data_IF_941910285330
#
_entry.id   IF_941910285330
#
_cell.length_a   1.000
_cell.length_b   1.000
_cell.length_c   1.000
_cell.angle_alpha   90.00
_cell.angle_beta   90.00
_cell.angle_gamma   90.00
#
_symmetry.space_group_name_H-M   'P 1'
#
loop_
_entity.id
_entity.type
_entity.pdbx_description
1 polymer ?
#
# COMPACT_ATOMS: atom_id res chain seq x y z
N UNK A 1 -9.76 14.79 22.15
CA UNK A 1 -9.01 13.42 22.00
C UNK A 1 -7.67 13.37 21.43
N UNK A 2 -6.22 13.87 21.31
CA UNK A 2 -5.03 13.63 20.64
C UNK A 2 -5.15 11.98 20.67
N UNK A 3 -4.75 11.62 19.51
CA UNK A 3 -4.43 10.16 19.10
C UNK A 3 -2.82 9.84 19.39
N UNK A 4 -2.91 9.43 20.68
CA UNK A 4 -1.26 8.99 20.79
C UNK A 4 -0.83 8.35 18.95
N UNK A 5 -0.19 8.91 18.76
CA UNK A 5 0.78 8.04 17.39
C UNK A 5 1.64 8.07 18.26
N UNK A 6 1.93 6.40 17.80
CA UNK A 6 2.98 5.41 17.98
C UNK A 6 3.89 6.26 17.10
N UNK A 7 5.23 6.15 17.62
CA UNK A 7 6.42 6.84 17.34
C UNK A 7 6.98 5.52 15.96
N UNK A 8 7.19 5.92 15.33
CA UNK A 8 7.73 5.01 13.48
C UNK A 8 8.58 4.01 14.24
N UNK A 9 9.48 4.02 14.92
CA UNK A 9 10.11 2.95 15.77
C UNK A 9 9.12 1.96 16.06
N UNK A 10 8.07 2.11 16.87
CA UNK A 10 7.51 1.25 17.22
C UNK A 10 6.89 0.39 16.50
N UNK A 11 6.24 0.81 15.45
CA UNK A 11 5.82 0.36 13.63
C UNK A 11 6.99 -0.58 13.41
N UNK A 12 8.28 0.51 13.06
CA UNK A 12 9.48 -0.52 12.42
C UNK A 12 9.68 -1.98 13.12
N UNK A 13 9.64 -1.49 15.19
CA UNK A 13 9.50 -2.93 15.65
C UNK A 13 8.81 -4.30 15.13
N UNK A 14 7.07 -3.68 15.19
CA UNK A 14 6.25 -4.74 15.24
C UNK A 14 6.71 -5.01 13.57
N UNK A 15 6.68 -4.74 12.68
CA UNK A 15 6.40 -5.11 11.35
C UNK A 15 8.04 -5.74 10.49
N UNK A 16 8.77 -5.68 11.42
CA UNK A 16 10.12 -6.60 11.21
C UNK A 16 10.16 -7.78 11.66
N UNK A 17 8.93 -8.02 12.62
CA UNK A 17 8.61 -9.74 13.13
C UNK A 17 7.73 -10.12 11.93
N UNK A 18 7.38 -9.67 11.13
CA UNK A 18 6.29 -10.10 10.24
C UNK A 18 7.52 -10.85 9.09
N UNK A 19 7.33 -11.90 8.63
CA UNK A 19 7.81 -12.75 8.03
C UNK A 19 7.57 -12.41 6.44
N UNK A 20 6.72 -12.37 6.06
CA UNK A 20 6.05 -12.23 4.23
C UNK A 20 5.52 -10.81 3.68
N UNK A 21 6.31 -10.26 3.13
CA UNK A 21 6.28 -8.87 2.42
C UNK A 21 4.68 -8.55 2.40
N UNK A 22 3.92 -9.86 1.84
CA UNK A 22 2.40 -9.73 2.02
C UNK A 22 1.99 -9.03 3.41
N UNK A 23 2.49 -9.89 4.53
CA UNK A 23 2.01 -9.64 5.60
C UNK A 23 2.57 -7.90 6.13
N UNK A 24 3.47 -7.43 5.58
CA UNK A 24 3.61 -6.32 5.73
C UNK A 24 3.11 -5.01 4.68
N UNK A 25 3.07 -5.71 3.98
CA UNK A 25 2.09 -4.63 3.20
C UNK A 25 0.60 -4.91 4.03
N UNK A 26 0.09 -5.63 4.23
CA UNK A 26 -1.34 -5.92 5.20
C UNK A 26 -1.35 -4.88 6.21
N UNK A 27 -0.01 -4.83 6.89
CA UNK A 27 0.32 -4.30 8.30
C UNK A 27 0.44 -3.23 8.03
N UNK A 28 1.09 -2.23 6.91
CA UNK A 28 1.08 -0.70 6.53
C UNK A 28 -0.24 0.00 6.49
N UNK A 29 -1.30 -1.19 5.76
CA UNK A 29 -2.58 -0.67 5.11
C UNK A 29 -3.82 -0.99 6.22
N UNK A 30 -3.02 -1.39 6.99
CA UNK A 30 -4.25 -1.84 8.50
C UNK A 30 -3.93 -0.53 9.17
N UNK A 31 -2.55 -0.25 9.48
CA UNK A 31 -2.16 1.23 10.61
C UNK A 31 -2.62 2.57 9.60
N UNK A 32 -1.88 2.60 8.80
CA UNK A 32 -1.51 3.69 7.78
C UNK A 32 -2.77 3.78 6.84
N UNK A 33 -4.21 4.16 6.96
CA UNK A 33 -5.18 4.25 6.32
C UNK A 33 -4.55 4.95 5.07
N UNK A 34 -4.07 5.84 4.69
CA UNK A 34 -4.02 7.13 3.73
C UNK A 34 -3.26 6.16 2.45
N UNK A 35 -2.86 5.14 3.03
CA UNK A 35 -1.67 4.53 1.65
C UNK A 35 -2.27 3.81 1.26
N UNK A 36 -3.65 3.24 1.23
CA UNK A 36 -4.54 2.44 1.09
C UNK A 36 -5.18 2.98 -0.58
N UNK A 37 -4.62 4.48 -0.41
CA UNK A 37 -5.33 5.60 -1.82
C UNK A 37 -4.04 5.83 -2.80
N UNK A 38 -2.93 5.65 -1.99
CA UNK A 38 -1.64 6.45 -2.65
C UNK A 38 -0.77 5.69 -2.80
N UNK A 39 -0.79 5.22 -3.82
CA UNK A 39 1.04 4.17 -4.00
C UNK A 39 2.16 4.67 -3.54
N UNK A 40 2.24 5.68 -4.19
CA UNK A 40 3.78 6.53 -3.25
C UNK A 40 3.85 6.47 -2.42
N UNK A 41 2.77 7.12 -1.45
CA UNK A 41 2.92 6.94 0.00
C UNK A 41 2.87 5.43 1.08
N UNK A 42 2.31 4.33 0.46
CA UNK A 42 2.65 2.97 0.65
C UNK A 42 3.67 2.50 0.00
N UNK A 43 4.57 3.07 -1.10
CA UNK A 43 5.59 2.60 -1.08
C UNK A 43 6.90 3.34 -0.25
N UNK A 44 7.02 4.71 -0.08
CA UNK A 44 7.56 5.54 1.16
C UNK A 44 7.39 4.70 2.59
N UNK A 45 6.06 4.46 3.00
CA UNK A 45 6.26 3.77 4.09
C UNK A 45 6.35 2.24 4.45
N UNK A 46 6.65 1.54 3.33
CA UNK A 46 7.73 0.22 3.03
C UNK A 46 9.04 0.26 2.97
N UNK A 47 9.29 1.51 2.49
CA UNK A 47 10.78 1.45 2.09
C UNK A 47 11.55 2.23 3.94
N UNK A 48 10.38 2.94 4.56
CA UNK A 48 10.93 3.56 5.41
C UNK A 48 11.09 2.31 7.07
N UNK A 49 9.86 1.75 6.99
CA UNK A 49 9.64 1.06 7.79
C UNK A 49 9.92 -0.39 7.65
N UNK A 50 9.94 -1.19 6.39
CA UNK A 50 10.38 -2.04 5.92
C UNK A 50 12.06 -2.33 6.08
N UNK A 51 12.42 -1.25 4.73
CA UNK A 51 13.70 -1.80 4.39
C UNK A 51 14.49 -0.62 4.83
N UNK A 52 14.10 0.39 5.71
CA UNK A 52 15.09 0.80 6.78
C UNK A 52 15.40 1.73 5.97
N UNK A 53 15.29 2.75 4.14
CA UNK A 53 15.88 3.38 4.22
C UNK A 53 15.87 4.69 4.72
N UNK A 54 16.58 5.26 5.03
CA UNK A 54 17.38 6.56 5.47
C UNK A 54 17.76 7.76 4.45
N UNK A 55 17.66 7.38 3.69
CA UNK A 55 18.76 7.85 2.34
C UNK A 55 18.20 7.61 1.00
N UNK A 56 18.27 8.57 -0.12
CA UNK A 56 17.85 8.28 -1.27
C UNK A 56 18.69 7.34 -2.09
N UNK A 57 19.98 7.25 -1.56
CA UNK A 57 20.62 6.13 -2.37
C UNK A 57 20.20 4.86 -2.23
N UNK A 58 19.80 4.47 -0.84
CA UNK A 58 19.25 2.98 -0.58
C UNK A 58 18.24 2.36 -0.85
N UNK A 59 17.80 3.30 -1.92
CA UNK A 59 16.38 2.81 -2.46
C UNK A 59 16.83 1.70 -3.63
N UNK A 60 18.10 2.21 -4.35
CA UNK A 60 18.51 0.80 -5.10
C UNK A 60 18.85 -0.13 -5.08
N UNK A 61 18.65 -0.41 -3.87
CA UNK A 61 18.58 -2.00 -2.85
C UNK A 61 17.11 -2.02 -2.16
N UNK A 62 16.62 -1.38 -2.32
CA UNK A 62 15.01 -1.21 -1.67
C UNK A 62 14.17 -2.32 -2.49
N UNK A 63 12.95 -2.47 -1.65
CA UNK A 63 12.08 -3.57 -2.75
C UNK A 63 11.49 -2.96 -3.49
N UNK A 64 10.81 -3.63 -4.43
CA UNK A 64 10.36 -2.85 -5.94
C UNK A 64 9.44 -2.24 -5.62
N UNK A 65 9.12 -1.14 -6.10
CA UNK A 65 7.78 -0.81 -6.23
C UNK A 65 6.78 -1.59 -6.64
N UNK A 66 6.54 -2.55 -7.73
CA UNK A 66 5.92 -3.49 -7.85
C UNK A 66 5.92 -4.53 -7.43
N UNK A 67 6.94 -5.04 -6.45
CA UNK A 67 6.25 -6.15 -5.27
C UNK A 67 5.67 -5.71 -4.46
N UNK A 68 5.14 -4.35 -4.12
CA UNK A 68 4.86 -3.94 -3.19
C UNK A 68 2.95 -3.57 -3.31
N UNK A 69 3.26 -3.33 -4.42
CA UNK A 69 2.08 -2.73 -5.90
C UNK A 69 0.82 -4.22 -6.19
N UNK A 70 1.86 -5.20 -6.36
CA UNK A 70 1.34 -6.20 -6.17
C UNK A 70 0.47 -7.13 -5.51
N UNK A 71 1.67 -6.76 -4.26
CA UNK A 71 0.74 -7.54 -3.17
C UNK A 71 -0.50 -6.52 -2.68
N UNK A 72 -0.46 -5.35 -2.74
CA UNK A 72 -1.55 -4.72 -2.41
C UNK A 72 -2.72 -4.83 -3.25
N UNK A 73 -2.61 -5.44 -4.69
CA UNK A 73 -3.27 -4.95 -4.99
C UNK A 73 -4.19 -7.05 -4.75
N UNK A 74 -3.73 -7.99 -4.57
CA UNK A 74 -3.79 -8.96 -4.01
C UNK A 74 -4.29 -8.80 -2.96
N UNK A 75 -4.24 -8.06 -1.47
CA UNK A 75 -4.87 -7.73 -0.74
C UNK A 75 -6.37 -6.99 -1.06
N UNK A 76 -6.65 -6.11 -1.53
CA UNK A 76 -7.55 -5.23 -2.28
C UNK A 76 -8.42 -6.07 -2.66
N UNK A 77 -7.58 -6.65 -4.43
CA UNK A 77 -8.81 -7.30 -5.41
C UNK A 77 -9.51 -8.30 -5.11
N UNK A 78 -8.12 -9.40 -4.53
CA UNK A 78 -8.51 -10.56 -4.21
C UNK A 78 -9.35 -10.91 -3.06
N UNK A 79 -8.56 -10.26 -1.88
CA UNK A 79 -9.03 -10.29 -0.71
C UNK A 79 -10.45 -9.37 0.01
N UNK A 80 -10.42 -8.81 -0.93
CA UNK A 80 -11.25 -7.74 -0.38
C UNK A 80 -11.00 -6.52 0.63
N UNK A 81 -10.35 -6.86 1.28
CA UNK A 81 -9.38 -6.35 2.41
C UNK A 81 -8.78 -4.70 2.24
N UNK A 82 -9.40 -4.00 3.23
CA UNK A 82 -8.10 -2.86 3.55
C UNK A 82 -8.85 -1.53 1.95
N UNK A 83 -10.10 -1.37 1.55
CA UNK A 83 -10.28 -0.92 0.66
C UNK A 83 -10.50 0.76 0.14
N UNK A 84 -9.97 1.71 -0.53
CA UNK A 84 -9.67 2.48 -0.57
C UNK A 84 -10.70 3.81 0.26
N UNK A 85 -10.48 4.37 0.97
CA UNK A 85 -11.20 4.65 2.08
C UNK A 85 -11.93 6.33 1.56
N UNK A 86 -11.52 6.36 0.59
CA UNK A 86 -11.99 7.90 -0.20
C UNK A 86 -13.19 7.63 -1.35
N UNK A 87 -14.54 7.89 -0.87
CA UNK A 87 -15.57 7.28 -2.16
C UNK A 87 -15.38 8.26 -3.37
N UNK A 88 -14.51 9.00 -3.64
CA UNK A 88 -14.40 9.95 -4.96
C UNK A 88 -13.07 8.99 -5.51
N UNK A 89 -12.04 8.01 -4.60
CA UNK A 89 -11.31 7.64 -5.47
C UNK A 89 -11.55 5.87 -5.97
N UNK A 90 -12.69 5.60 -5.58
CA UNK A 90 -13.80 4.12 -5.70
C UNK A 90 -14.53 4.52 -7.16
N UNK A 91 -15.20 5.79 -7.15
CA UNK A 91 -15.96 6.16 -7.94
C UNK A 91 -15.05 6.70 -9.63
N UNK A 92 -13.96 7.12 -9.13
CA UNK A 92 -12.89 6.88 -10.19
C UNK A 92 -12.55 5.60 -10.93
N UNK A 93 -12.26 4.77 -9.87
CA UNK A 93 -11.56 3.37 -10.50
C UNK A 93 -12.84 2.67 -11.04
N UNK A 94 -14.04 2.13 -10.50
CA UNK A 94 -14.91 2.27 -11.24
C UNK A 94 -15.45 2.69 -12.60
N UNK A 95 -15.30 4.16 -12.73
CA UNK A 95 -15.35 4.03 -14.24
C UNK A 95 -14.34 3.92 -15.31
N UNK A 96 -13.01 4.26 -14.84
CA UNK A 96 -12.11 3.39 -15.14
C UNK A 96 -12.19 1.37 -15.98
N UNK A 97 -12.77 0.99 -15.08
CA UNK A 97 -12.86 0.21 -15.66
C UNK A 97 -14.14 -0.34 -16.74
N UNK A 98 -14.76 0.03 -16.13
CA UNK A 98 -16.45 0.23 -17.44
C UNK A 98 -15.57 0.87 -18.84
N UNK A 99 -14.71 1.81 -18.70
CA UNK A 99 -14.11 2.05 -19.94
C UNK A 99 -13.07 1.14 -20.62
N UNK A 100 -12.47 0.55 -19.82
CA UNK A 100 -12.16 -0.56 -20.36
C UNK A 100 -12.39 -1.95 -20.71
N UNK A 101 -13.36 -2.16 -19.67
CA UNK A 101 -14.15 -3.20 -20.23
C UNK A 101 -14.97 -3.41 -21.47
N UNK A 102 -15.41 -2.02 -21.79
CA UNK A 102 -16.67 -1.71 -22.59
C UNK A 102 -15.25 -1.44 -24.45
N UNK A 103 -14.59 -0.78 -24.11
CA UNK A 103 -13.64 -1.28 -25.41
C UNK A 103 -13.18 -2.60 -25.61
N UNK A 104 -12.42 -3.46 -24.69
CA UNK A 104 -12.08 -4.68 -24.83
C UNK A 104 -12.83 -5.97 -25.33
N UNK A 105 -14.19 -5.26 -25.56
CA UNK A 105 -15.51 -6.21 -26.11
C UNK A 105 -15.64 -5.48 -26.97
N UNK A 106 -15.51 -4.00 -27.58
CA UNK A 106 -15.42 -3.83 -29.37
C UNK A 106 -14.23 -4.06 -30.15
N UNK A 107 -13.57 -4.91 -29.48
CA UNK A 107 -12.58 -5.51 -30.84
C UNK A 107 -13.07 -6.98 -30.69
#
# INVERSE_FOLDING_TARGET
MEAVYLSFDVYTNMIQELKHKFEKVEFILKHFPEARNNDNYLIYLYWRLVDQCEALEDIVHATSPEVIRRARQKIQNELGLYQPTNDKVRKRRRQAEKVIRKHIHEL
#
